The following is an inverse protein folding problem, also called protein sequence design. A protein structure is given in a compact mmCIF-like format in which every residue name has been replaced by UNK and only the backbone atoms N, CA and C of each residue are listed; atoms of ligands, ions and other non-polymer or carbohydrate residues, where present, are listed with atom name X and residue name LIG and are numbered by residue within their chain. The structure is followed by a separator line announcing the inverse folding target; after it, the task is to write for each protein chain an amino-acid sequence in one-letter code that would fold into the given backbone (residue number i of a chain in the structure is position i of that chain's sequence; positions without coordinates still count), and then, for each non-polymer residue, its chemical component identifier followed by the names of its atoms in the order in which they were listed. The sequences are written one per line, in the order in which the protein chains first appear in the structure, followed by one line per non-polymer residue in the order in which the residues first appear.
data_IF_887801682892
#
_entry.id   IF_887801682892
#
_cell.length_a   1.000
_cell.length_b   1.000
_cell.length_c   1.000
_cell.angle_alpha   90.00
_cell.angle_beta   90.00
_cell.angle_gamma   90.00
#
_symmetry.space_group_name_H-M   'P 1'
#
loop_
_entity.id
_entity.type
_entity.pdbx_description
1 polymer ?
#
# COMPACT_ATOMS: atom_id res chain seq x y z
N UNK A 1 14.27 -19.59 23.34
CA UNK A 1 14.90 -20.19 22.66
C UNK A 1 16.45 -19.91 22.78
N UNK A 2 17.53 -21.02 22.86
CA UNK A 2 18.86 -20.61 23.44
C UNK A 2 19.71 -20.14 21.80
N UNK A 3 20.51 -19.19 22.10
CA UNK A 3 20.90 -18.15 20.55
C UNK A 3 21.58 -18.63 19.64
N UNK A 4 21.47 -20.10 19.77
CA UNK A 4 22.32 -20.96 18.94
C UNK A 4 21.38 -21.91 18.31
N UNK A 5 20.06 -21.81 18.42
CA UNK A 5 18.97 -22.21 18.03
C UNK A 5 19.12 -21.87 16.31
N UNK A 6 19.05 -23.48 15.66
CA UNK A 6 18.50 -23.03 14.10
C UNK A 6 17.31 -22.00 13.66
N UNK A 7 16.18 -22.35 14.35
CA UNK A 7 15.21 -21.26 14.05
C UNK A 7 15.71 -19.94 14.09
N UNK A 8 16.37 -19.85 15.23
CA UNK A 8 16.60 -18.16 15.89
C UNK A 8 17.54 -17.79 14.82
N UNK A 9 18.85 -18.69 14.43
CA UNK A 9 19.41 -17.85 13.12
C UNK A 9 18.76 -17.59 11.49
N UNK A 10 17.51 -18.41 11.48
CA UNK A 10 16.56 -18.58 10.42
C UNK A 10 16.19 -17.45 10.03
N UNK A 11 15.90 -17.07 11.55
CA UNK A 11 14.65 -15.92 11.66
C UNK A 11 15.42 -14.47 11.75
N UNK A 12 16.49 -14.38 11.91
CA UNK A 12 17.17 -13.62 12.08
C UNK A 12 18.21 -12.79 10.75
N UNK A 13 18.51 -14.29 10.14
CA UNK A 13 19.37 -14.14 8.78
C UNK A 13 18.64 -13.92 7.64
N UNK A 14 16.91 -15.02 7.77
CA UNK A 14 15.82 -14.56 6.53
C UNK A 14 15.06 -12.84 6.62
N UNK A 15 15.25 -12.17 8.06
CA UNK A 15 14.76 -10.96 7.96
C UNK A 15 15.64 -9.92 7.23
N UNK A 16 17.07 -10.28 7.14
CA UNK A 16 18.02 -9.04 7.02
C UNK A 16 18.27 -9.35 5.80
N UNK A 17 18.13 -10.92 5.17
CA UNK A 17 18.39 -10.65 3.47
C UNK A 17 16.99 -10.09 3.32
N UNK A 18 16.10 -10.44 3.52
CA UNK A 18 14.55 -10.07 2.78
C UNK A 18 14.24 -8.85 2.93
N UNK A 19 14.93 -7.83 3.94
CA UNK A 19 14.70 -6.41 4.16
C UNK A 19 15.59 -6.00 2.72
N UNK A 20 17.05 -6.32 3.06
CA UNK A 20 17.78 -5.93 2.02
C UNK A 20 17.37 -5.55 0.66
N UNK A 21 16.77 -6.93 0.38
CA UNK A 21 16.15 -6.96 -1.33
C UNK A 21 14.94 -6.52 -1.12
N UNK A 22 14.26 -5.86 -0.14
CA UNK A 22 13.20 -4.73 -0.37
C UNK A 22 13.98 -3.44 -0.52
N UNK A 23 14.78 -3.17 0.56
CA UNK A 23 15.55 -1.97 0.80
C UNK A 23 15.93 -1.43 -0.54
N UNK A 24 16.80 -2.74 -1.41
CA UNK A 24 17.58 -2.12 -2.31
C UNK A 24 16.80 -1.83 -3.71
N UNK A 25 15.92 -3.09 -4.04
CA UNK A 25 14.83 -2.90 -5.05
C UNK A 25 13.59 -1.51 -5.02
N UNK A 26 12.53 -1.56 -3.88
CA UNK A 26 12.39 -0.94 -3.85
C UNK A 26 12.88 0.82 -3.40
N UNK A 27 13.80 0.91 -2.83
CA UNK A 27 14.56 2.51 -3.53
C UNK A 27 15.02 2.71 -4.56
N UNK A 28 16.05 1.46 -4.70
CA UNK A 28 16.85 1.88 -5.85
C UNK A 28 16.07 1.51 -7.20
N UNK A 29 15.51 0.94 -7.88
CA UNK A 29 14.64 0.27 -8.85
C UNK A 29 14.01 1.88 -9.29
N UNK A 30 14.16 2.19 -10.87
CA UNK A 30 13.86 3.43 -11.31
C UNK A 30 11.87 2.64 -11.34
N UNK A 31 11.25 3.83 -11.02
CA UNK A 31 9.84 4.02 -11.48
C UNK A 31 9.56 4.05 -13.03
N UNK A 32 8.94 2.74 -13.80
CA UNK A 32 8.36 2.76 -15.16
C UNK A 32 8.01 4.34 -15.42
N UNK A 33 7.69 4.23 -16.76
CA UNK A 33 7.14 5.27 -17.36
C UNK A 33 5.78 5.99 -16.98
N UNK A 34 5.35 7.08 -16.74
CA UNK A 34 3.65 7.29 -16.12
C UNK A 34 3.05 8.22 -17.04
N UNK A 35 1.74 8.95 -16.34
CA UNK A 35 1.60 9.96 -16.66
C UNK A 35 0.93 10.63 -15.44
N UNK A 36 1.56 11.82 -15.40
CA UNK A 36 1.21 12.85 -13.40
C UNK A 36 0.19 13.85 -14.05
N UNK A 37 -0.50 13.93 -15.02
CA UNK A 37 -1.45 14.98 -15.02
C UNK A 37 -1.84 14.98 -16.92
N UNK A 38 -3.27 15.79 -17.09
CA UNK A 38 -3.28 16.08 -18.34
C UNK A 38 -4.07 17.33 -18.00
N UNK A 39 -3.68 17.96 -18.75
CA UNK A 39 -4.25 19.80 -19.13
C UNK A 39 -4.74 20.14 -20.47
N UNK A 40 -6.03 20.71 -20.64
CA UNK A 40 -6.98 20.79 -20.91
C UNK A 40 -7.49 19.40 -21.64
N UNK A 41 -7.78 19.18 -20.41
CA UNK A 41 -8.42 17.84 -20.67
C UNK A 41 -10.12 18.04 -20.80
N UNK A 42 -10.76 19.30 -20.67
CA UNK A 42 -12.06 19.26 -21.04
C UNK A 42 -12.29 19.47 -22.38
N UNK A 43 -12.81 18.44 -23.37
CA UNK A 43 -13.02 18.49 -24.83
C UNK A 43 -14.12 18.89 -25.46
N UNK A 44 -15.20 19.16 -26.37
CA UNK A 44 -16.12 19.20 -26.64
C UNK A 44 -16.22 17.90 -27.79
N UNK A 45 -17.37 16.85 -28.04
CA UNK A 45 -17.33 15.83 -29.62
C UNK A 45 -17.78 16.53 -30.39
N UNK A 46 -17.18 15.78 -31.33
CA UNK A 46 -17.60 16.12 -32.71
C UNK A 46 -16.54 17.63 -33.44
N UNK A 47 -15.75 18.03 -32.55
CA UNK A 47 -14.89 18.93 -32.90
C UNK A 47 -13.13 18.49 -32.41
N UNK A 48 -12.16 18.42 -33.64
CA UNK A 48 -10.69 18.26 -33.44
C UNK A 48 -10.22 19.18 -32.13
N UNK A 49 -9.87 18.98 -31.05
CA UNK A 49 -9.19 19.43 -30.08
C UNK A 49 -7.96 18.95 -29.35
N UNK A 50 -7.26 19.65 -29.13
CA UNK A 50 -6.36 19.53 -28.10
C UNK A 50 -5.99 19.07 -26.91
N UNK A 51 -5.61 18.52 -26.49
CA UNK A 51 -5.01 18.60 -24.51
C UNK A 51 -3.66 17.56 -24.69
N UNK A 52 -2.97 17.98 -23.02
CA UNK A 52 -1.72 18.13 -23.08
C UNK A 52 -1.89 16.92 -21.80
N UNK A 53 -0.88 16.00 -22.35
CA UNK A 53 -0.28 14.91 -20.75
C UNK A 53 1.36 15.24 -20.68
N UNK A 54 0.99 15.22 -18.91
CA UNK A 54 2.16 15.23 -18.53
C UNK A 54 3.05 14.02 -18.77
N UNK A 55 4.12 13.72 -18.73
CA UNK A 55 4.52 12.42 -18.41
C UNK A 55 6.25 12.41 -17.67
N UNK A 56 5.73 11.49 -16.89
CA UNK A 56 7.13 11.05 -15.67
C UNK A 56 7.85 10.05 -16.45
N UNK A 57 9.25 10.56 -16.66
CA UNK A 57 10.28 9.83 -16.98
C UNK A 57 10.04 8.90 -18.29
N UNK A 58 9.57 9.68 -19.37
CA UNK A 58 9.59 8.66 -20.59
C UNK A 58 11.02 8.09 -21.27
N UNK A 59 12.23 8.53 -21.36
CA UNK A 59 13.44 8.23 -21.68
C UNK A 59 13.78 9.12 -22.47
N UNK A 60 14.79 9.23 -23.00
CA UNK A 60 15.52 10.12 -24.01
C UNK A 60 15.02 9.67 -25.70
N UNK A 61 14.74 10.61 -26.32
CA UNK A 61 14.33 10.01 -27.87
C UNK A 61 13.21 9.53 -27.22
N UNK A 62 11.97 9.95 -26.67
CA UNK A 62 10.71 9.31 -26.69
C UNK A 62 10.26 10.16 -27.57
N UNK A 63 9.43 8.91 -28.44
CA UNK A 63 8.11 9.13 -29.88
C UNK A 63 6.90 8.22 -29.05
N UNK A 64 6.25 9.45 -29.10
CA UNK A 64 4.46 9.05 -28.89
C UNK A 64 3.72 8.75 -30.22
N UNK A 65 3.94 7.14 -29.85
CA UNK A 65 2.99 6.39 -31.74
C UNK A 65 1.73 6.70 -31.35
N UNK A 66 1.26 6.44 -30.21
CA UNK A 66 -0.97 6.37 -30.47
C UNK A 66 -0.97 6.99 -29.08
N UNK A 67 -1.67 8.18 -28.96
CA UNK A 67 -2.56 8.27 -27.16
C UNK A 67 -4.23 8.28 -27.51
N UNK A 68 -4.54 7.11 -26.82
CA UNK A 68 -6.02 6.85 -26.67
C UNK A 68 -6.78 7.13 -25.56
N UNK A 69 -7.76 7.37 -26.09
CA UNK A 69 -8.85 8.03 -24.89
C UNK A 69 -10.15 6.52 -25.03
N UNK A 70 -10.01 6.33 -23.53
CA UNK A 70 -11.31 4.81 -23.80
C UNK A 70 -12.10 5.18 -22.59
N UNK A 71 -13.29 5.12 -22.60
CA UNK A 71 -14.60 4.96 -21.63
C UNK A 71 -15.44 3.21 -22.24
N UNK A 72 -15.44 2.33 -21.11
CA UNK A 72 -16.05 1.46 -21.61
C UNK A 72 -15.65 0.81 -22.79
N UNK A 73 -16.89 0.38 -23.75
CA UNK A 73 -16.65 -0.32 -24.89
C UNK A 73 -16.11 0.99 -26.12
N UNK A 74 -16.07 2.24 -25.49
CA UNK A 74 -15.75 3.42 -26.48
C UNK A 74 -13.93 3.67 -26.50
N UNK A 75 -13.65 3.49 -27.72
CA UNK A 75 -11.90 3.70 -28.02
C UNK A 75 -11.89 4.55 -29.21
N UNK A 76 -11.23 5.91 -28.63
CA UNK A 76 -10.59 6.72 -29.83
C UNK A 76 -9.14 7.46 -29.98
N UNK A 77 -8.67 7.22 -31.08
CA UNK A 77 -7.65 7.68 -31.04
C UNK A 77 -6.85 9.01 -31.52
N UNK A 78 -6.16 9.59 -30.84
CA UNK A 78 -5.61 11.13 -31.73
C UNK A 78 -5.12 10.91 -32.95
N UNK A 79 -5.05 12.05 -33.45
CA UNK A 79 -4.49 12.56 -35.20
C UNK A 79 -3.11 12.20 -35.16
N UNK A 80 -2.88 13.49 -34.23
CA UNK A 80 -1.64 13.87 -33.91
C UNK A 80 -1.14 13.79 -32.85
N UNK A 81 0.19 13.43 -32.31
CA UNK A 81 1.02 13.53 -31.33
C UNK A 81 2.10 14.42 -31.51
N UNK A 82 2.97 15.34 -30.58
CA UNK A 82 3.60 16.08 -30.28
C UNK A 82 4.53 15.61 -29.72
N UNK A 83 5.24 15.57 -28.86
CA UNK A 83 6.17 14.83 -27.99
C UNK A 83 7.21 16.58 -27.84
N UNK A 84 7.23 17.11 -26.34
CA UNK A 84 8.96 18.24 -26.21
C UNK A 84 9.44 17.88 -25.36
N UNK A 85 10.63 17.60 -25.11
CA UNK A 85 11.68 17.42 -24.16
C UNK A 85 11.29 18.03 -23.22
N UNK A 86 10.71 18.37 -22.77
CA UNK A 86 10.42 19.14 -21.01
C UNK A 86 9.30 17.92 -20.60
N UNK A 87 9.01 16.91 -21.27
CA UNK A 87 7.95 16.00 -20.76
C UNK A 87 6.81 16.12 -21.24
N UNK A 88 6.12 17.42 -21.81
CA UNK A 88 4.73 17.23 -22.29
C UNK A 88 4.26 17.04 -23.53
N UNK A 89 3.39 15.94 -23.63
CA UNK A 89 2.84 15.30 -24.81
C UNK A 89 1.82 16.14 -25.31
N UNK A 90 1.34 16.82 -26.64
CA UNK A 90 0.53 17.47 -26.73
C UNK A 90 -0.13 16.52 -27.91
N UNK A 91 -1.92 16.37 -27.85
CA UNK A 91 -2.17 15.41 -28.88
C UNK A 91 -3.25 15.90 -29.35
N UNK A 92 -4.20 16.09 -30.40
CA UNK A 92 -5.01 16.27 -30.92
C UNK A 92 -6.09 15.05 -31.10
N UNK A 93 -7.58 15.02 -31.31
CA UNK A 93 -8.34 13.78 -31.10
C UNK A 93 -9.83 14.19 -31.14
N UNK A 94 -10.17 14.21 -31.99
CA UNK A 94 -11.82 14.62 -32.62
C UNK A 94 -12.81 12.81 -31.71
N UNK A 95 -13.34 13.44 -30.90
CA UNK A 95 -13.78 11.90 -30.24
C UNK A 95 -15.85 12.69 -30.78
N UNK A 96 -16.06 11.49 -30.53
CA UNK A 96 -17.95 11.39 -31.51
C UNK A 96 -18.50 10.40 -30.67
N UNK A 97 -19.52 11.42 -29.69
CA UNK A 97 -20.22 10.71 -28.87
C UNK A 97 -21.36 10.33 -29.75
N UNK A 98 -22.01 9.28 -29.92
CA UNK A 98 -23.36 8.69 -30.66
C UNK A 98 -24.30 9.42 -29.89
N UNK A 99 -25.94 9.54 -30.45
CA UNK A 99 -26.93 10.20 -30.28
C UNK A 99 -27.21 9.34 -28.89
N UNK A 100 -26.98 7.85 -28.02
CA UNK A 100 -27.53 7.39 -26.79
C UNK A 100 -26.70 7.58 -25.84
N UNK A 101 -25.22 8.66 -26.42
CA UNK A 101 -24.38 8.86 -25.51
C UNK A 101 -24.79 10.07 -24.68
N UNK A 102 -24.00 9.95 -23.27
CA UNK A 102 -23.88 11.54 -22.41
C UNK A 102 -22.40 12.20 -21.94
N UNK A 103 -22.12 12.93 -21.75
CA UNK A 103 -21.03 13.28 -21.41
C UNK A 103 -20.21 13.23 -20.43
N UNK A 104 -19.24 12.70 -20.54
CA UNK A 104 -18.43 11.51 -19.59
C UNK A 104 -17.30 11.47 -19.35
N UNK A 105 -16.24 11.03 -18.74
CA UNK A 105 -14.74 10.91 -18.25
C UNK A 105 -13.90 10.01 -19.20
N UNK A 106 -13.20 10.16 -19.90
CA UNK A 106 -12.30 9.29 -20.52
C UNK A 106 -10.71 9.03 -19.74
N UNK A 107 -10.13 7.73 -19.55
CA UNK A 107 -9.27 7.00 -19.51
C UNK A 107 -7.93 7.44 -20.41
N UNK A 108 -7.13 7.95 -20.42
CA UNK A 108 -5.84 8.03 -21.49
C UNK A 108 -5.11 6.94 -21.32
N UNK A 109 -4.62 6.54 -22.33
CA UNK A 109 -3.39 5.75 -22.45
C UNK A 109 -2.72 6.09 -24.18
N UNK A 110 -1.42 6.27 -23.50
CA UNK A 110 0.01 6.57 -24.14
C UNK A 110 0.82 5.15 -24.45
N UNK A 111 1.06 5.13 -26.01
CA UNK A 111 1.82 4.56 -25.87
C UNK A 111 2.75 4.51 -27.22
N UNK A 112 4.45 4.64 -26.81
CA UNK A 112 5.96 4.82 -27.26
C UNK A 112 6.37 4.25 -27.57
N UNK A 113 7.71 4.62 -27.65
CA UNK A 113 9.11 4.16 -28.00
C UNK A 113 10.15 4.98 -27.01
N UNK A 114 11.28 4.82 -26.84
CA UNK A 114 12.23 5.40 -26.74
C UNK A 114 13.76 4.61 -26.33
N UNK A 115 14.85 4.93 -26.34
CA UNK A 115 16.11 4.38 -26.25
C UNK A 115 15.93 3.32 -24.88
N UNK A 116 15.36 3.91 -23.67
CA UNK A 116 15.43 2.83 -22.95
C UNK A 116 14.37 1.43 -22.84
N UNK A 117 13.52 1.59 -23.46
CA UNK A 117 12.34 0.97 -23.79
C UNK A 117 11.44 0.80 -25.64
N UNK A 118 11.36 -0.25 -25.93
CA UNK A 118 11.00 0.06 -27.72
C UNK A 118 9.25 0.05 -27.77
N UNK A 119 8.79 -0.53 -26.14
CA UNK A 119 7.46 -0.60 -26.42
C UNK A 119 7.26 -0.51 -24.98
N UNK A 120 6.59 0.62 -24.48
CA UNK A 120 5.85 1.19 -23.37
C UNK A 120 4.77 2.30 -23.86
N UNK A 121 3.76 1.42 -22.47
CA UNK A 121 2.56 2.04 -22.30
C UNK A 121 2.08 2.58 -21.11
N UNK A 122 1.84 3.94 -21.01
CA UNK A 122 1.13 4.78 -19.50
C UNK A 122 -0.45 4.97 -19.85
N UNK A 123 -0.73 4.84 -18.44
CA UNK A 123 -2.29 4.99 -18.51
C UNK A 123 -2.33 5.90 -17.31
N UNK A 124 -3.84 6.89 -17.30
CA UNK A 124 -4.08 7.50 -16.48
C UNK A 124 -5.76 7.79 -16.66
N UNK A 125 -6.61 7.22 -15.31
CA UNK A 125 -7.70 6.87 -15.39
C UNK A 125 -8.46 8.27 -15.23
N UNK A 126 -9.84 8.58 -15.88
CA UNK A 126 -10.90 9.57 -15.43
C UNK A 126 -10.27 11.16 -16.55
N UNK A 127 -9.27 10.91 -16.92
CA UNK A 127 -8.55 12.36 -17.56
C UNK A 127 -8.72 13.35 -17.99
N UNK A 128 -9.73 13.27 -19.21
CA UNK A 128 -10.08 13.34 -19.93
C UNK A 128 -11.70 13.50 -19.77
N UNK A 129 -12.59 15.16 -19.79
CA UNK A 129 -13.87 14.76 -20.03
C UNK A 129 -14.47 15.38 -21.20
N UNK A 130 -15.34 14.64 -21.40
CA UNK A 130 -15.94 15.03 -23.00
C UNK A 130 -17.44 15.31 -23.02
N UNK A 131 -17.70 16.72 -23.65
CA UNK A 131 -18.88 16.77 -23.23
C UNK A 131 -19.37 17.00 -24.52
N UNK A 132 -20.95 16.42 -24.45
CA UNK A 132 -21.28 15.78 -25.78
C UNK A 132 -22.29 17.43 -26.78
N UNK A 133 -22.13 17.39 -27.93
CA UNK A 133 -22.20 18.47 -28.90
C UNK A 133 -24.05 18.26 -29.82
N UNK A 134 -24.72 19.01 -29.73
CA UNK A 134 -25.76 18.54 -30.44
C UNK A 134 -25.91 18.60 -31.77
N UNK A 135 -24.69 18.30 -32.19
CA UNK A 135 -23.99 17.99 -33.92
C UNK A 135 -23.77 16.99 -33.95
N UNK A 136 -23.73 15.48 -33.61
CA UNK A 136 -23.16 14.48 -33.34
C UNK A 136 -22.99 13.41 -34.74
N UNK A 137 -22.85 14.31 -35.77
CA UNK A 137 -22.91 13.66 -36.74
C UNK A 137 -21.50 13.35 -37.51
N UNK A 138 -20.18 13.16 -37.04
CA UNK A 138 -19.31 12.94 -37.79
C UNK A 138 -18.77 11.53 -37.49
N UNK A 139 -17.68 11.18 -38.63
CA UNK A 139 -16.68 10.12 -38.50
C UNK A 139 -15.97 9.87 -37.23
N UNK A 140 -15.95 8.90 -36.52
CA UNK A 140 -14.66 9.27 -35.50
C UNK A 140 -13.93 8.53 -35.50
N UNK A 141 -12.24 8.60 -35.38
CA UNK A 141 -11.30 8.24 -35.20
C UNK A 141 -11.20 6.77 -34.25
N UNK A 142 -12.54 6.20 -34.29
CA UNK A 142 -12.71 5.07 -33.14
C UNK A 142 -11.80 3.86 -33.55
N UNK A 143 -11.12 2.87 -32.58
CA UNK A 143 -10.63 1.90 -32.37
C UNK A 143 -11.34 1.02 -31.94
N UNK A 144 -10.88 -0.13 -32.44
CA UNK A 144 -11.81 -1.65 -31.81
C UNK A 144 -10.57 -1.64 -30.07
N UNK A 145 -11.75 -2.48 -29.13
CA UNK A 145 -11.67 -2.49 -27.92
C UNK A 145 -9.95 -3.97 -27.85
N UNK A 146 -10.44 -4.91 -28.93
CA UNK A 146 -9.16 -5.68 -29.48
C UNK A 146 -7.98 -4.83 -29.48
N UNK A 147 -7.75 -3.99 -30.21
CA UNK A 147 -6.36 -3.55 -30.72
C UNK A 147 -5.88 -3.12 -29.65
N UNK A 148 -6.54 -2.33 -28.63
CA UNK A 148 -6.03 -1.44 -27.26
C UNK A 148 -5.61 -2.79 -26.19
N UNK A 149 -6.10 -3.92 -26.48
CA UNK A 149 -5.92 -5.17 -25.57
C UNK A 149 -4.56 -5.66 -26.16
N UNK A 150 -4.40 -5.85 -27.39
CA UNK A 150 -3.25 -5.98 -27.70
C UNK A 150 -1.73 -5.45 -27.56
N UNK A 151 -1.81 -4.10 -27.45
CA UNK A 151 -1.18 -3.30 -27.45
C UNK A 151 -0.87 -3.14 -26.18
N UNK A 152 -1.46 -3.30 -25.15
CA UNK A 152 -1.16 -2.96 -23.59
C UNK A 152 -0.69 -4.70 -23.34
N UNK A 153 -0.87 -5.57 -23.98
CA UNK A 153 -0.06 -6.89 -23.70
C UNK A 153 1.65 -7.09 -24.59
N UNK A 154 2.01 -5.77 -25.45
CA UNK A 154 3.50 -5.83 -25.77
C UNK A 154 4.17 -5.11 -24.63
N UNK A 155 3.69 -4.64 -23.60
CA UNK A 155 4.47 -3.47 -22.40
C UNK A 155 5.79 -4.26 -22.38
N UNK A 156 6.92 -3.77 -22.70
CA UNK A 156 8.32 -4.33 -21.93
C UNK A 156 8.81 -3.39 -21.32
N UNK A 157 8.31 -2.98 -20.39
CA UNK A 157 8.86 -1.66 -19.50
C UNK A 157 9.82 -2.84 -18.13
N UNK A 158 11.17 -2.28 -18.19
CA UNK A 158 11.72 -2.81 -16.71
C UNK A 158 11.38 -1.70 -15.61
N UNK A 159 11.63 -1.75 -14.56
CA UNK A 159 11.45 -1.11 -13.43
C UNK A 159 10.66 -1.46 -12.25
N UNK A 160 10.34 -0.04 -11.08
CA UNK A 160 9.19 -0.57 -10.26
C UNK A 160 8.28 -0.13 -10.94
N UNK A 161 6.29 -0.34 -10.93
CA UNK A 161 5.70 -0.09 -11.04
C UNK A 161 5.20 1.32 -10.53
N UNK A 162 4.96 1.93 -11.54
CA UNK A 162 4.40 3.68 -11.66
C UNK A 162 2.73 3.31 -11.63
N UNK A 163 2.47 4.49 -10.65
CA UNK A 163 0.40 4.24 -10.71
C UNK A 163 0.22 5.75 -10.76
N UNK A 164 -0.84 5.88 -11.61
CA UNK A 164 -0.98 7.10 -11.69
C UNK A 164 -1.57 8.10 -10.26
N UNK A 165 -1.36 9.39 -10.11
CA UNK A 165 -1.51 10.18 -8.35
C UNK A 165 0.03 9.53 -7.50
N UNK A 166 0.41 8.16 -7.38
CA UNK A 166 0.89 7.75 -6.58
C UNK A 166 2.38 8.15 -6.99
N UNK A 167 2.91 8.03 -8.14
CA UNK A 167 4.27 8.37 -8.28
C UNK A 167 5.61 7.89 -7.49
N UNK A 168 6.37 8.30 -7.00
CA UNK A 168 7.09 7.78 -6.32
C UNK A 168 6.58 7.39 -4.64
N UNK A 169 5.55 8.06 -3.94
CA UNK A 169 4.65 7.31 -2.86
C UNK A 169 4.50 6.10 -2.81
N UNK A 170 4.22 5.03 -4.13
CA UNK A 170 3.91 3.72 -4.22
C UNK A 170 4.99 2.77 -3.61
N UNK A 171 5.85 3.86 -3.23
CA UNK A 171 7.35 2.88 -2.20
C UNK A 171 7.12 2.90 -0.95
N UNK A 172 5.88 3.37 -0.33
CA UNK A 172 5.43 3.79 0.71
C UNK A 172 4.48 2.10 1.48
N UNK A 173 3.94 1.57 0.12
CA UNK A 173 3.36 0.30 0.27
C UNK A 173 4.69 -0.85 1.02
N UNK A 174 5.65 -0.80 0.79
CA UNK A 174 6.59 -1.80 1.07
C UNK A 174 7.09 -1.21 2.47
N UNK A 175 6.60 -0.36 3.03
CA UNK A 175 6.75 0.34 4.73
C UNK A 175 5.66 0.12 5.44
N UNK A 176 4.75 0.73 4.94
CA UNK A 176 3.16 1.37 5.69
C UNK A 176 2.37 -0.02 6.24
N UNK A 177 2.67 -0.80 4.92
CA UNK A 177 1.26 -2.07 4.89
C UNK A 177 1.84 -3.25 5.85
N UNK A 178 3.54 -3.51 5.41
CA UNK A 178 3.72 -4.51 6.14
C UNK A 178 4.04 -4.34 7.81
N UNK A 179 4.03 -2.71 8.22
CA UNK A 179 3.89 -2.71 9.49
C UNK A 179 2.35 -3.12 10.21
N UNK A 180 1.95 -2.49 9.84
CA UNK A 180 0.02 -3.33 10.15
C UNK A 180 -0.36 -4.95 10.31
N UNK A 181 0.77 -5.37 9.18
CA UNK A 181 0.57 -7.02 9.08
C UNK A 181 1.46 -7.99 9.99
N UNK A 182 3.17 -6.89 10.06
CA UNK A 182 3.81 -7.38 11.63
C UNK A 182 3.15 -7.20 13.03
N UNK A 183 2.21 -6.13 13.44
CA UNK A 183 1.72 -5.73 14.60
C UNK A 183 0.37 -6.72 14.55
N UNK A 184 -0.31 -7.38 13.45
CA UNK A 184 -1.16 -8.44 13.56
C UNK A 184 -1.04 -9.74 13.89
N UNK A 185 0.26 -10.04 13.06
CA UNK A 185 0.96 -11.18 13.83
C UNK A 185 1.52 -11.45 15.16
N UNK A 186 2.20 -10.28 15.55
CA UNK A 186 2.88 -10.21 16.98
C UNK A 186 1.67 -9.98 18.06
N UNK A 187 0.81 -9.37 17.72
CA UNK A 187 -0.94 -9.56 18.60
C UNK A 187 -1.15 -10.93 18.71
N UNK A 188 -1.30 -11.21 17.30
CA UNK A 188 -1.69 -13.51 17.12
C UNK A 188 -0.73 -14.15 18.66
N UNK A 189 0.75 -13.97 17.88
CA UNK A 189 1.75 -14.25 19.07
C UNK A 189 1.42 -14.03 20.33
N UNK A 190 1.16 -12.45 20.54
CA UNK A 190 0.87 -12.52 22.08
C UNK A 190 -0.71 -13.13 22.80
N UNK A 191 -1.34 -13.20 22.32
CA UNK A 191 -2.53 -13.86 22.32
C UNK A 191 -2.35 -15.46 22.66
N UNK A 192 -1.59 -15.97 22.08
CA UNK A 192 -1.74 -17.47 21.93
C UNK A 192 -0.40 -17.53 23.08
N UNK A 193 0.46 -16.81 23.80
CA UNK A 193 1.46 -16.52 24.94
C UNK A 193 0.36 -16.51 25.84
N UNK A 194 -0.43 -15.47 26.42
CA UNK A 194 -1.75 -15.67 27.02
C UNK A 194 -2.63 -16.42 27.65
N UNK A 195 -2.80 -17.39 26.21
CA UNK A 195 -3.64 -18.23 26.47
C UNK A 195 -2.84 -19.18 27.31
N UNK A 196 -1.71 -19.60 26.90
CA UNK A 196 -0.77 -20.35 27.64
C UNK A 196 0.05 -20.19 29.70
N UNK A 197 0.17 -18.95 29.44
CA UNK A 197 0.22 -18.37 30.99
C UNK A 197 -1.27 -18.76 31.39
N UNK A 198 -2.64 -18.48 31.23
CA UNK A 198 -3.69 -18.38 31.87
C UNK A 198 -3.94 -20.26 31.73
N UNK A 199 -3.25 -21.05 31.18
CA UNK A 199 -3.58 -22.48 31.13
C UNK A 199 -2.02 -22.83 32.35
N UNK A 200 -1.23 -22.57 32.17
CA UNK A 200 0.21 -23.33 33.01
C UNK A 200 0.47 -22.57 34.49
N UNK A 201 -0.12 -21.13 34.26
CA UNK A 201 0.63 -20.19 35.35
C UNK A 201 1.76 -19.96 35.37
N UNK A 202 3.05 -19.53 34.38
CA UNK A 202 4.26 -19.95 34.16
C UNK A 202 4.54 -18.52 34.11
N UNK A 203 4.78 -17.29 34.41
CA UNK A 203 5.65 -15.89 34.47
C UNK A 203 6.30 -15.89 33.24
N UNK A 204 7.04 -16.96 32.22
CA UNK A 204 7.80 -16.76 31.61
C UNK A 204 6.85 -16.73 30.00
N UNK A 205 5.46 -17.25 29.95
CA UNK A 205 4.72 -17.20 28.87
C UNK A 205 4.02 -15.60 28.62
N UNK A 206 3.59 -15.11 30.13
CA UNK A 206 3.10 -13.79 30.34
C UNK A 206 4.43 -13.11 29.79
N UNK A 207 5.78 -12.86 30.04
CA UNK A 207 6.66 -11.84 29.61
C UNK A 207 6.75 -12.35 27.97
N UNK A 208 6.39 -13.34 27.48
CA UNK A 208 6.40 -13.62 26.10
C UNK A 208 5.51 -12.74 25.23
N UNK A 209 4.28 -12.70 25.57
CA UNK A 209 3.16 -12.11 25.91
C UNK A 209 2.89 -10.69 25.77
N UNK A 210 3.63 -10.15 26.69
CA UNK A 210 4.53 -9.05 26.93
C UNK A 210 5.48 -7.94 25.77
N UNK A 211 5.93 -8.57 25.72
CA UNK A 211 7.36 -8.70 24.63
C UNK A 211 6.77 -8.71 23.37
N UNK A 212 5.98 -9.13 23.36
CA UNK A 212 5.28 -9.35 21.21
C UNK A 212 4.72 -8.04 21.57
N UNK A 213 3.51 -7.70 22.36
CA UNK A 213 2.23 -6.77 22.33
C UNK A 213 3.20 -5.28 22.25
N UNK A 214 4.74 -4.86 23.31
CA UNK A 214 4.80 -3.79 23.34
C UNK A 214 5.82 -3.46 21.74
N UNK A 215 5.85 -4.32 21.24
CA UNK A 215 6.65 -4.76 19.73
C UNK A 215 5.72 -4.29 18.74
N UNK A 216 4.61 -4.77 18.99
CA UNK A 216 3.41 -4.73 18.16
C UNK A 216 3.04 -3.40 18.14
N UNK A 217 2.84 -2.90 19.37
CA UNK A 217 2.66 -1.09 19.45
C UNK A 217 3.63 -0.29 19.01
N UNK A 218 5.11 -0.68 19.03
CA UNK A 218 5.71 0.12 17.76
C UNK A 218 5.60 -0.05 16.46
N UNK A 219 5.24 -1.46 16.14
CA UNK A 219 4.83 -1.17 14.87
C UNK A 219 3.57 -0.31 14.30
N UNK A 220 2.47 -0.38 15.22
CA UNK A 220 1.57 0.72 15.03
C UNK A 220 1.76 1.52 14.59
N UNK A 221 2.78 2.27 15.88
CA UNK A 221 3.12 4.00 15.64
C UNK A 221 3.98 3.84 14.38
N UNK A 222 4.70 3.26 13.98
CA UNK A 222 5.14 3.25 12.56
C UNK A 222 4.52 2.93 11.35
N UNK A 223 3.61 2.37 11.57
CA UNK A 223 2.33 2.66 10.95
C UNK A 223 1.66 3.54 10.64
N UNK A 224 1.14 4.17 11.62
CA UNK A 224 0.79 5.70 11.56
C UNK A 224 1.64 6.69 11.02
N UNK A 225 2.68 6.52 11.40
CA UNK A 225 3.71 7.46 10.81
C UNK A 225 3.79 7.54 9.18
N UNK A 226 4.02 6.64 8.83
CA UNK A 226 4.19 5.74 7.29
C UNK A 226 2.78 6.40 6.67
N UNK A 227 1.59 6.10 7.26
CA UNK A 227 0.49 5.93 6.88
C UNK A 227 0.22 7.43 6.73
N UNK A 228 0.25 8.23 7.59
CA UNK A 228 -0.08 9.61 7.87
C UNK A 228 1.11 10.41 6.87
N UNK A 229 1.84 10.04 6.51
CA UNK A 229 3.24 10.93 5.76
C UNK A 229 2.38 10.66 4.45
N UNK A 230 2.12 9.56 4.12
CA UNK A 230 1.46 8.93 2.74
C UNK A 230 0.43 9.62 2.36
N UNK A 231 -0.86 10.10 3.21
CA UNK A 231 -2.02 10.43 3.51
C UNK A 231 -1.90 11.96 3.22
N UNK A 232 -1.09 12.72 3.57
CA UNK A 232 -0.89 14.41 3.17
C UNK A 232 -0.12 14.62 2.03
N UNK A 233 0.44 13.44 0.96
CA UNK A 233 0.77 13.32 -0.34
C UNK A 233 -0.39 13.32 -1.20
N UNK A 234 -0.99 12.19 -1.08
CA UNK A 234 -2.05 11.03 -1.52
C UNK A 234 -3.50 12.07 -1.35
N UNK A 235 -3.44 12.28 -0.13
CA UNK A 235 -5.33 13.11 0.18
C UNK A 235 -5.34 14.41 0.37
N UNK A 236 -3.96 14.97 0.46
CA UNK A 236 -3.47 16.07 0.61
C UNK A 236 -4.04 16.80 2.68
N UNK A 237 -4.22 15.48 3.37
CA UNK A 237 -4.28 15.57 4.76
C UNK A 237 -3.76 14.34 5.83
N UNK A 238 -3.08 14.78 6.85
CA UNK A 238 -2.18 13.82 7.31
C UNK A 238 -2.89 12.83 8.13
N UNK A 239 -4.25 13.15 8.57
CA UNK A 239 -5.36 12.92 9.09
C UNK A 239 -6.63 12.89 8.86
N UNK A 240 -7.58 12.36 7.58
CA UNK A 240 -8.43 12.40 7.21
C UNK A 240 -9.72 11.65 8.22
N UNK A 241 -10.15 12.61 8.98
CA UNK A 241 -10.83 12.77 10.32
C UNK A 241 -12.43 11.73 10.19
N UNK A 242 -12.64 12.13 8.61
CA UNK A 242 -13.79 11.10 8.56
C UNK A 242 -13.91 9.23 7.95
N UNK A 243 -12.13 9.06 8.01
CA UNK A 243 -11.90 7.62 7.67
C UNK A 243 -12.37 6.85 8.31
N UNK A 244 -13.16 5.84 7.93
CA UNK A 244 -13.27 4.88 9.20
C UNK A 244 -12.44 3.83 9.75
N UNK A 245 -11.58 3.65 8.94
CA UNK A 245 -10.56 2.81 9.05
C UNK A 245 -9.59 3.35 9.75
N UNK A 246 -9.13 4.85 9.90
CA UNK A 246 -7.90 5.88 10.45
C UNK A 246 -8.61 5.62 11.97
N UNK A 247 -9.96 6.06 11.99
CA UNK A 247 -10.42 5.87 13.69
C UNK A 247 -10.43 4.71 13.84
N UNK A 248 -10.63 3.56 13.59
CA UNK A 248 -10.73 2.22 13.50
C UNK A 248 -9.28 1.96 13.82
N UNK A 249 -8.31 2.10 13.53
CA UNK A 249 -6.83 2.13 13.79
C UNK A 249 -6.59 3.23 15.08
N UNK A 250 -7.21 4.64 15.44
CA UNK A 250 -6.90 5.40 16.69
C UNK A 250 -7.36 4.40 17.68
N UNK A 251 -8.86 4.21 17.93
CA UNK A 251 -9.58 3.33 18.92
C UNK A 251 -8.53 2.29 19.16
N UNK A 252 -8.40 1.10 18.29
CA UNK A 252 -7.10 0.27 18.22
C UNK A 252 -5.73 0.29 19.21
N UNK A 253 -5.14 1.48 18.48
CA UNK A 253 -3.80 2.19 19.18
C UNK A 253 -4.54 2.23 20.60
N UNK A 254 -5.43 2.88 21.42
CA UNK A 254 -5.54 4.35 22.12
C UNK A 254 -5.47 2.36 23.26
N UNK A 255 -6.34 0.99 22.71
CA UNK A 255 -6.78 -0.05 23.51
C UNK A 255 -5.52 -0.78 23.80
N UNK A 256 -4.35 -0.50 22.54
CA UNK A 256 -2.92 -1.11 23.12
C UNK A 256 -2.44 -0.48 24.30
N UNK A 257 -2.26 0.50 24.57
CA UNK A 257 -1.83 1.68 25.36
C UNK A 257 -2.39 1.98 26.68
N UNK A 258 -3.77 1.57 26.63
CA UNK A 258 -4.53 1.09 27.84
C UNK A 258 -3.85 -0.54 28.53
N UNK A 259 -3.86 -0.96 27.86
CA UNK A 259 -3.15 -1.97 28.06
C UNK A 259 -1.92 -2.20 28.76
N UNK A 260 -1.00 -0.78 28.62
CA UNK A 260 0.47 -0.94 29.02
C UNK A 260 -0.16 -0.03 30.42
N UNK A 261 -0.98 0.63 30.62
CA UNK A 261 -1.37 1.58 31.50
C UNK A 261 -1.71 0.34 32.86
N UNK A 262 -2.89 -0.35 32.48
CA UNK A 262 -3.27 -1.72 32.89
C UNK A 262 -1.80 -2.00 33.73
N UNK A 263 -1.28 -2.46 32.88
CA UNK A 263 -0.42 -3.67 33.29
C UNK A 263 0.80 -2.81 34.32
N UNK A 264 1.22 -1.69 34.16
CA UNK A 264 1.93 -0.64 35.13
C UNK A 264 1.11 -0.41 36.59
N UNK A 265 -0.36 -0.04 36.78
CA UNK A 265 -0.82 -0.11 38.08
C UNK A 265 -0.97 -1.44 38.81
N UNK A 266 -0.53 -2.84 38.12
CA UNK A 266 -0.90 -3.93 39.16
C UNK A 266 0.78 -3.96 39.62
N UNK A 267 0.99 -4.44 40.79
CA UNK A 267 2.60 -4.46 41.59
C UNK A 267 2.35 -6.08 42.05
N UNK A 268 1.16 -7.12 42.27
CA UNK A 268 1.63 -8.56 42.23
C UNK A 268 1.60 -8.92 40.97
N UNK A 269 2.74 -9.65 40.52
CA UNK A 269 3.35 -10.15 39.27
C UNK A 269 2.32 -11.13 38.63
N UNK A 270 1.24 -12.32 39.74
CA UNK A 270 0.66 -13.15 39.00
C UNK A 270 -0.68 -12.55 38.77
N UNK A 271 -1.20 -11.53 39.70
CA UNK A 271 -2.67 -10.58 39.16
C UNK A 271 -2.06 -9.82 37.89
N UNK A 272 -0.81 -9.13 37.84
CA UNK A 272 -0.94 -8.20 36.59
C UNK A 272 -0.54 -9.50 35.52
N UNK A 273 0.29 -10.66 35.51
CA UNK A 273 0.10 -11.31 34.31
C UNK A 273 -1.70 -12.20 34.08
N UNK A 274 -2.42 -12.45 35.15
CA UNK A 274 -3.35 -12.92 34.94
C UNK A 274 -4.60 -11.72 34.25
N UNK A 275 -4.57 -10.95 34.62
CA UNK A 275 -5.48 -9.77 33.90
C UNK A 275 -5.15 -9.00 32.57
N UNK A 276 -3.40 -8.86 32.81
CA UNK A 276 -3.55 -8.54 31.15
C UNK A 276 -3.09 -9.22 30.18
N UNK A 277 -3.17 -10.83 30.70
CA UNK A 277 -3.61 -12.19 29.42
C UNK A 277 -5.00 -11.72 28.93
N UNK A 278 -5.87 -11.63 30.02
CA UNK A 278 -7.44 -11.60 29.85
C UNK A 278 -7.58 -10.40 28.99
N UNK A 279 -7.11 -9.17 29.15
CA UNK A 279 -7.58 -8.22 29.12
C UNK A 279 -6.50 -8.27 27.12
N UNK A 280 -5.76 -8.69 26.76
CA UNK A 280 -4.95 -9.30 25.45
C UNK A 280 -5.63 -10.13 24.86
N UNK A 281 -6.43 -10.70 24.91
CA UNK A 281 -6.93 -12.07 24.52
C UNK A 281 -8.69 -11.33 23.84
N UNK A 282 -8.95 -10.50 24.81
CA UNK A 282 -10.58 -9.94 24.41
C UNK A 282 -9.74 -8.67 23.28
N UNK A 283 -9.06 -7.54 23.68
CA UNK A 283 -8.74 -6.52 22.88
C UNK A 283 -8.39 -7.04 21.72
N UNK A 284 -7.83 -8.25 21.03
CA UNK A 284 -7.52 -8.67 20.04
C UNK A 284 -8.70 -8.93 18.50
N UNK A 285 -9.42 -9.63 19.09
CA UNK A 285 -10.51 -9.74 18.10
C UNK A 285 -11.26 -8.63 17.61
N UNK A 286 -11.04 -7.36 19.09
CA UNK A 286 -12.31 -6.27 18.81
C UNK A 286 -11.09 -5.17 17.69
N UNK A 287 -9.62 -5.52 18.32
CA UNK A 287 -8.67 -4.90 17.25
C UNK A 287 -9.01 -5.56 15.39
N UNK A 288 -9.01 -6.30 15.29
CA UNK A 288 -9.44 -6.72 14.36
C UNK A 288 -10.31 -6.75 13.33
N UNK A 289 -11.73 -6.75 14.23
CA UNK A 289 -12.81 -6.17 13.98
C UNK A 289 -12.59 -4.23 13.51
N UNK A 290 -12.05 -3.18 14.31
CA UNK A 290 -11.83 -2.15 13.96
C UNK A 290 -11.17 -2.30 12.31
N UNK A 291 -10.16 -3.08 12.15
CA UNK A 291 -9.42 -2.70 10.87
C UNK A 291 -9.46 -3.19 9.96
N UNK A 292 -10.53 -4.56 9.82
CA UNK A 292 -10.27 -5.71 9.38
C UNK A 292 -11.94 -5.67 8.49
N UNK A 293 -13.09 -5.88 9.72
CA UNK A 293 -14.43 -5.92 9.23
C UNK A 293 -15.06 -4.35 9.26
N UNK A 294 -14.94 -3.31 10.02
CA UNK A 294 -15.82 -2.35 10.13
C UNK A 294 -15.34 -1.27 8.82
N UNK A 295 -14.32 -1.16 8.03
CA UNK A 295 -13.61 -0.85 6.96
C UNK A 295 -14.74 -0.90 5.85
N UNK A 296 -14.99 -2.29 5.54
CA UNK A 296 -15.62 -3.26 4.76
C UNK A 296 -17.21 -2.78 4.42
N UNK A 297 -17.48 -2.46 5.67
CA UNK A 297 -18.68 -2.01 5.75
C UNK A 297 -19.03 -0.81 5.57
N UNK A 298 -18.40 -0.06 5.81
CA UNK A 298 -18.20 1.41 5.14
C UNK A 298 -18.10 1.73 3.81
N UNK A 299 -18.55 2.00 3.08
CA UNK A 299 -18.75 2.45 1.64
C UNK A 299 -17.51 3.94 1.67
N UNK A 300 -16.93 5.05 2.23
CA UNK A 300 -16.89 5.91 2.22
C UNK A 300 -15.32 6.22 2.94
N UNK A 301 -14.41 4.80 2.83
CA UNK A 301 -13.21 4.84 3.04
C UNK A 301 -12.28 5.16 2.02
N UNK A 302 -11.40 5.86 2.30
CA UNK A 302 -10.18 6.25 1.07
C UNK A 302 -9.27 5.26 0.79
N UNK A 303 -9.44 4.51 2.01
CA UNK A 303 -8.19 3.37 1.89
C UNK A 303 -8.43 2.22 0.31
N UNK A 304 -7.29 2.16 -0.04
CA UNK A 304 -7.18 1.07 -1.57
C UNK A 304 -7.93 -0.45 -0.98
N UNK A 305 -8.61 -0.83 -2.06
CA UNK A 305 -9.24 -2.14 -0.77
C UNK A 305 -10.56 -2.15 -0.38
N UNK A 306 -11.02 -1.10 -0.59
CA UNK A 306 -12.67 -0.79 0.20
C UNK A 306 -14.02 -1.49 -0.34
N UNK A 307 -13.38 -1.83 -1.80
CA UNK A 307 -14.28 -2.92 -2.66
C UNK A 307 -14.28 -4.33 -2.59
N UNK A 308 -13.29 -4.71 -2.03
CA UNK A 308 -12.68 -5.66 -1.97
C UNK A 308 -11.51 -6.52 -0.85
N UNK A 309 -11.07 -7.71 -1.19
CA UNK A 309 -9.95 -8.26 -0.61
C UNK A 309 -8.80 -7.21 -0.24
N UNK A 310 -8.84 -6.75 0.99
CA UNK A 310 -6.82 -5.80 1.08
C UNK A 310 -6.23 -6.39 1.00
N UNK A 311 -5.54 -5.62 -0.05
CA UNK A 311 -3.75 -5.65 -0.69
C UNK A 311 -3.59 -6.39 -1.30
N UNK A 312 -4.63 -7.33 -1.59
CA UNK A 312 -4.54 -8.91 -2.30
C UNK A 312 -5.20 -9.35 -3.65
N UNK A 313 -5.66 -7.75 -4.19
CA UNK A 313 -6.51 -7.65 -5.26
C UNK A 313 -6.14 -7.24 -6.55
N UNK A 314 -6.25 -8.13 -7.72
CA UNK A 314 -5.51 -8.06 -9.12
C UNK A 314 -5.39 -7.08 -9.85
N UNK A 315 -6.24 -5.86 -9.51
CA UNK A 315 -5.97 -4.66 -9.63
C UNK A 315 -4.73 -3.44 -8.66
N UNK A 316 -4.45 -4.22 -7.31
CA UNK A 316 -3.70 -3.61 -6.38
C UNK A 316 -2.50 -3.66 -6.69
N UNK A 317 -1.79 -4.88 -7.09
CA UNK A 317 -0.87 -5.85 -6.95
C UNK A 317 -0.66 -6.08 -8.50
N UNK A 318 0.56 -5.40 -9.05
CA UNK A 318 0.92 -6.04 -10.30
C UNK A 318 1.98 -6.92 -10.03
N UNK A 319 2.37 -7.74 -11.03
CA UNK A 319 3.14 -9.21 -10.82
C UNK A 319 4.72 -8.39 -10.45
N UNK A 320 5.15 -7.13 -10.88
CA UNK A 320 6.76 -6.88 -10.22
C UNK A 320 6.19 -6.18 -9.17
N UNK A 321 5.33 -5.60 -8.40
CA UNK A 321 5.13 -4.83 -7.23
C UNK A 321 4.88 -6.20 -6.33
N UNK A 322 4.73 -7.83 -6.63
CA UNK A 322 4.07 -8.73 -5.76
C UNK A 322 5.74 -9.44 -5.37
N UNK A 323 6.66 -9.27 -6.36
CA UNK A 323 8.08 -9.87 -5.94
C UNK A 323 8.52 -8.91 -4.63
N UNK A 324 8.38 -7.65 -4.52
CA UNK A 324 8.56 -7.17 -3.23
C UNK A 324 8.16 -6.53 -2.21
N UNK A 325 6.72 -6.53 -2.60
CA UNK A 325 5.28 -6.53 -1.50
C UNK A 325 5.44 -7.76 -0.54
N UNK A 326 5.57 -9.04 -1.15
CA UNK A 326 5.36 -10.40 -0.78
C UNK A 326 6.62 -10.45 0.80
N UNK A 327 7.83 -10.39 -0.41
CA UNK A 327 9.58 -10.50 0.78
C UNK A 327 9.12 -9.34 1.59
N UNK A 328 8.42 -8.02 1.59
CA UNK A 328 8.51 -7.19 2.42
C UNK A 328 7.50 -7.17 3.83
N UNK A 329 6.29 -8.20 3.54
CA UNK A 329 5.64 -8.52 4.38
C UNK A 329 6.18 -9.58 5.20
N UNK A 330 7.01 -10.39 4.86
CA UNK A 330 7.56 -11.66 5.32
C UNK A 330 8.87 -11.23 5.96
N UNK A 331 9.49 -10.06 5.53
CA UNK A 331 10.94 -9.87 5.83
C UNK A 331 10.43 -8.87 7.02
N UNK A 332 9.51 -8.19 6.96
CA UNK A 332 9.27 -7.44 8.62
C UNK A 332 8.59 -7.92 9.41
N UNK A 333 7.75 -8.98 9.17
CA UNK A 333 7.17 -10.09 10.52
C UNK A 333 8.53 -10.96 11.00
N UNK A 334 9.15 -11.09 10.20
CA UNK A 334 10.72 -12.16 10.59
C UNK A 334 11.35 -11.23 11.66
N UNK A 335 11.64 -9.87 11.41
CA UNK A 335 12.26 -8.83 11.86
C UNK A 335 12.13 -8.43 13.02
N UNK A 336 10.48 -8.24 12.85
CA UNK A 336 9.85 -7.62 15.05
C UNK A 336 9.41 -8.67 15.42
N UNK A 337 9.80 -9.68 14.77
CA UNK A 337 9.71 -11.54 15.60
C UNK A 337 11.06 -11.73 16.61
N UNK A 338 12.16 -11.38 15.51
CA UNK A 338 13.58 -11.43 16.12
C UNK A 338 13.44 -10.20 17.03
N UNK A 339 13.37 -8.72 17.18
CA UNK A 339 13.57 -8.11 18.25
C UNK A 339 12.56 -8.42 19.26
N UNK A 340 11.79 -9.05 19.02
CA UNK A 340 10.84 -8.99 20.16
C UNK A 340 11.36 -10.81 21.18
N UNK A 341 12.24 -11.25 20.51
CA UNK A 341 12.88 -12.21 21.19
C UNK A 341 14.16 -11.34 22.18
N UNK A 342 14.48 -10.28 21.07
CA UNK A 342 15.99 -9.76 21.60
C UNK A 342 15.04 -8.83 23.01
N UNK A 343 14.20 -8.96 22.73
CA UNK A 343 13.75 -7.92 24.28
C UNK A 343 13.15 -9.40 25.23
N UNK A 344 11.95 -9.95 25.13
CA UNK A 344 12.10 -11.24 26.05
C UNK A 344 13.54 -11.92 26.61
N UNK A 345 14.68 -11.96 25.67
CA UNK A 345 15.78 -12.13 26.49
C UNK A 345 16.63 -11.27 27.67
N UNK A 346 16.11 -10.11 27.21
CA UNK A 346 16.74 -8.69 27.71
C UNK A 346 16.46 -8.79 29.17
N UNK A 347 14.73 -8.65 28.71
CA UNK A 347 14.17 -8.56 30.42
C UNK A 347 13.92 -10.15 31.54
N UNK A 348 14.38 -10.88 30.00
CA UNK A 348 14.86 -12.36 31.37
C UNK A 348 16.37 -12.04 32.03
N UNK A 349 16.57 -11.37 31.27
CA UNK A 349 18.41 -11.58 32.36
C UNK A 349 17.94 -10.28 33.21
N UNK A 350 17.64 -9.30 32.98
CA UNK A 350 17.37 -7.76 34.07
C UNK A 350 16.57 -8.85 35.50
N UNK A 351 15.29 -9.44 34.99
CA UNK A 351 14.67 -10.31 36.16
C UNK A 351 15.69 -10.92 37.14
N UNK A 352 16.76 -11.47 36.33
CA UNK A 352 17.90 -12.27 36.66
C UNK A 352 18.71 -11.29 37.92
N UNK A 353 18.69 -10.77 37.22
CA UNK A 353 19.75 -9.33 38.11
C UNK A 353 19.26 -8.86 39.48
N UNK A 354 17.77 -8.24 39.09
CA UNK A 354 17.40 -8.04 40.52
C UNK A 354 17.17 -9.00 41.39
N UNK A 355 16.83 -10.39 41.16
CA UNK A 355 16.42 -11.73 41.93
C UNK A 355 17.85 -11.70 42.41
N UNK A 356 19.11 -11.58 42.34
CA UNK A 356 20.39 -11.23 42.56
C UNK A 356 20.71 -10.22 43.58
N UNK A 357 20.80 -9.15 43.30
CA UNK A 357 20.49 -7.75 44.15
C UNK A 357 19.72 -8.08 45.48
N UNK A 358 18.54 -8.58 45.30
CA UNK A 358 17.67 -8.39 46.61
C UNK A 358 17.86 -9.86 47.17
N UNK A 359 18.49 -10.73 46.67
CA UNK A 359 19.65 -11.70 47.87
C UNK A 359 20.48 -11.88 48.63
N UNK A 360 21.63 -10.39 48.18
CA UNK A 360 22.26 -9.96 48.49
C UNK A 360 22.44 -8.71 50.16
#
# INVERSE_FOLDING_TARGET
MQSNSTGYKLIKIGSIVLILYVLIGGLFLPLKTGITGVSNGQLKSNEPQSFSVDLYNPGSGFVAEKVILKHKNLVFQSQENQYNEVGYLNSKINVVLGDTQHSQLFDVFVFGSSSVSPKQWMYFPDAVWVEKSISDTGVSNKIELSNLTSLVKQDVQSGFPNRPILNESIRNLLYHVPMWFSMMFLLLLSVIYAIKYLMKNQLKDDLWSESFIKIAILNGILGCVTGSSWASITWESWWPSDDPKLNGVAIGMFMYLAYLILRTSLKDPYQRARISSVYAILIYPIFMALIAIMPKLSADTLHPGSGGTVGFNKYDLDNTLRLFFYPAVIGWILFFTWISILRYRFETIKNIQIEREDNE
#
